data_IF_021339786152
#
_entry.id   IF_021339786152
#
_cell.length_a   1.000
_cell.length_b   1.000
_cell.length_c   1.000
_cell.angle_alpha   90.00
_cell.angle_beta   90.00
_cell.angle_gamma   90.00
#
_symmetry.space_group_name_H-M   'P 1'
#
loop_
_entity.id
_entity.type
_entity.pdbx_description
1 polymer ?
#
# COMPACT_ATOMS: atom_id res chain seq x y z
N UNK A 1 10.98 12.02 -0.45
CA UNK A 1 10.65 11.00 0.72
C UNK A 1 11.32 9.36 0.23
N UNK A 2 12.00 8.85 0.40
CA UNK A 2 12.26 7.34 0.13
C UNK A 2 11.99 6.58 0.77
N UNK A 3 11.35 4.87 0.25
CA UNK A 3 11.11 4.34 1.12
C UNK A 3 11.84 4.03 2.62
N UNK A 4 12.84 4.10 2.41
CA UNK A 4 13.73 3.89 3.73
C UNK A 4 13.22 5.22 4.84
N UNK A 5 13.42 6.28 4.28
CA UNK A 5 12.80 7.32 4.87
C UNK A 5 11.01 7.19 5.36
N UNK A 6 10.79 7.10 4.59
CA UNK A 6 9.44 6.61 4.93
C UNK A 6 9.12 5.48 5.91
N UNK A 7 9.66 4.37 5.71
CA UNK A 7 9.82 3.49 7.53
C UNK A 7 10.15 4.06 8.45
N UNK A 8 11.51 5.05 8.40
CA UNK A 8 12.09 5.68 9.80
C UNK A 8 11.36 6.75 10.16
N UNK A 9 10.53 7.43 9.96
CA UNK A 9 9.58 8.36 9.71
C UNK A 9 8.53 7.99 10.61
N UNK A 10 7.90 6.77 9.75
CA UNK A 10 6.82 5.86 10.18
C UNK A 10 6.91 5.32 11.92
N UNK A 11 8.54 4.84 11.91
CA UNK A 11 8.93 4.18 13.15
C UNK A 11 8.82 5.52 14.13
N UNK A 12 9.15 6.49 13.97
CA UNK A 12 9.48 7.84 14.95
C UNK A 12 8.38 8.07 15.33
N UNK A 13 7.55 8.26 14.44
CA UNK A 13 5.82 8.49 14.93
C UNK A 13 5.56 7.90 15.99
N UNK A 14 5.61 6.70 15.76
CA UNK A 14 4.56 5.39 16.51
C UNK A 14 5.52 5.57 17.90
N UNK A 15 6.84 5.69 18.06
CA UNK A 15 8.06 5.81 19.02
C UNK A 15 7.13 7.43 20.30
N UNK A 16 7.34 8.17 18.85
CA UNK A 16 6.91 10.17 19.89
C UNK A 16 5.68 9.52 20.18
N UNK A 17 4.37 9.41 19.19
CA UNK A 17 2.70 9.33 19.27
C UNK A 17 2.22 8.25 20.09
N UNK A 18 2.17 7.18 19.38
CA UNK A 18 1.75 6.15 19.36
C UNK A 18 2.18 4.89 20.09
N UNK A 19 3.00 4.92 21.52
CA UNK A 19 3.81 4.54 21.92
C UNK A 19 4.25 3.09 22.04
N UNK A 20 3.64 2.35 21.12
CA UNK A 20 4.01 1.11 20.47
C UNK A 20 3.01 1.12 19.21
N UNK A 21 3.52 0.05 18.34
CA UNK A 21 3.05 -0.81 17.27
C UNK A 21 1.69 -1.87 18.22
N UNK A 22 1.30 -1.80 17.32
CA UNK A 22 0.04 -2.52 17.45
C UNK A 22 0.59 -4.13 16.90
N UNK A 23 0.31 -4.89 17.60
CA UNK A 23 0.71 -6.74 17.33
C UNK A 23 0.19 -6.92 15.82
N UNK A 24 1.29 -7.77 15.01
CA UNK A 24 1.35 -7.98 13.67
C UNK A 24 0.11 -8.38 13.19
N UNK A 25 -0.79 -9.43 13.91
CA UNK A 25 -2.29 -9.32 13.49
C UNK A 25 -2.92 -8.67 13.80
N UNK A 26 -3.16 -7.73 14.22
CA UNK A 26 -4.09 -6.40 14.83
C UNK A 26 -3.63 -5.62 13.60
N UNK A 27 -2.46 -5.22 13.21
CA UNK A 27 -1.95 -4.17 12.15
C UNK A 27 -2.36 -5.11 10.67
N UNK A 28 -2.42 -6.48 10.55
CA UNK A 28 -2.69 -7.17 9.20
C UNK A 28 -4.53 -6.96 9.20
N UNK A 29 -4.62 -7.05 10.23
CA UNK A 29 -6.70 -6.57 10.31
C UNK A 29 -6.88 -5.16 9.54
N UNK A 30 -5.96 -4.19 10.32
CA UNK A 30 -6.40 -2.86 10.30
C UNK A 30 -5.77 -2.84 8.50
N UNK A 31 -4.64 -3.14 8.05
CA UNK A 31 -4.31 -3.46 6.35
C UNK A 31 -5.25 -3.41 5.46
N UNK A 32 -5.86 -5.00 6.14
CA UNK A 32 -7.47 -5.26 5.66
C UNK A 32 -8.30 -4.53 5.39
N UNK A 33 -8.53 -3.48 6.28
CA UNK A 33 -9.62 -2.86 6.31
C UNK A 33 -9.44 -1.51 5.62
N UNK A 34 -8.01 -1.00 5.41
CA UNK A 34 -7.89 -0.19 4.84
C UNK A 34 -8.21 -0.47 3.63
N UNK A 35 -7.31 -1.61 2.99
CA UNK A 35 -7.55 -1.88 1.88
C UNK A 35 -9.21 -1.92 1.25
N UNK A 36 -9.95 -2.28 2.09
CA UNK A 36 -11.87 -2.19 2.05
C UNK A 36 -12.01 -0.48 1.77
N UNK A 37 -11.82 0.17 2.45
CA UNK A 37 -12.23 1.68 2.27
C UNK A 37 -11.03 2.19 0.94
N UNK A 38 -10.09 1.95 0.74
CA UNK A 38 -9.58 2.12 -0.90
C UNK A 38 -10.31 1.64 -2.11
N UNK A 39 -11.29 -0.13 -1.83
CA UNK A 39 -11.83 -0.16 -2.25
C UNK A 39 -13.11 0.33 -2.79
N UNK A 40 -13.99 0.80 -1.72
CA UNK A 40 -14.58 1.39 -1.39
C UNK A 40 -14.67 3.15 -2.19
N UNK A 41 -13.73 3.79 -2.39
CA UNK A 41 -13.60 4.84 -3.51
C UNK A 41 -13.33 4.42 -4.85
N UNK A 42 -12.39 3.82 -5.32
CA UNK A 42 -12.29 2.75 -5.97
C UNK A 42 -13.58 2.64 -7.03
N UNK A 43 -14.10 1.71 -6.31
CA UNK A 43 -16.07 1.67 -6.78
C UNK A 43 -16.12 2.83 -6.98
N UNK A 44 -17.08 3.53 -6.12
CA UNK A 44 -17.65 4.59 -6.57
C UNK A 44 -16.92 5.51 -7.77
N UNK A 45 -15.60 5.77 -8.00
CA UNK A 45 -15.19 6.51 -8.51
C UNK A 45 -14.62 6.34 -10.21
N UNK A 46 -14.32 4.85 -10.12
CA UNK A 46 -14.36 4.55 -11.87
C UNK A 46 -15.39 3.02 -12.00
N UNK A 47 -16.09 2.80 -10.45
CA UNK A 47 -17.30 1.38 -10.94
C UNK A 47 -18.60 2.15 -11.24
N UNK A 48 -19.37 0.70 -11.04
CA UNK A 48 -20.97 1.26 -11.47
C UNK A 48 -21.80 1.93 -9.75
N UNK A 49 -21.12 2.47 -9.14
CA UNK A 49 -21.36 2.79 -8.22
C UNK A 49 -21.03 4.22 -7.80
N UNK A 50 -22.25 5.22 -6.70
CA UNK A 50 -21.87 6.32 -6.46
C UNK A 50 -21.23 7.38 -5.47
N UNK A 51 -20.51 8.09 -5.32
CA UNK A 51 -20.78 8.42 -3.70
C UNK A 51 -22.05 8.70 -3.22
N UNK A 52 -22.90 8.54 -2.18
CA UNK A 52 -23.42 9.03 -1.47
C UNK A 52 -23.20 10.84 -1.32
N UNK A 53 -24.76 11.61 -0.92
CA UNK A 53 -24.43 12.74 -0.61
C UNK A 53 -23.82 13.04 0.79
N UNK A 54 -22.53 14.11 0.79
CA UNK A 54 -21.39 14.23 1.00
C UNK A 54 -20.44 13.11 1.54
N UNK A 55 -20.30 12.09 0.73
CA UNK A 55 -19.11 11.52 1.06
C UNK A 55 -17.72 12.21 0.20
N UNK A 56 -17.14 11.94 0.22
CA UNK A 56 -16.10 12.99 -0.07
C UNK A 56 -14.75 11.78 -1.16
N UNK A 57 -14.51 12.15 -2.08
CA UNK A 57 -13.71 11.59 -3.32
C UNK A 57 -11.73 11.65 -2.56
N UNK A 58 -11.30 10.95 -1.47
CA UNK A 58 -10.44 11.10 -0.33
C UNK A 58 -9.26 9.64 -1.27
N UNK A 59 -9.00 9.41 -2.59
CA UNK A 59 -8.09 8.19 -2.99
C UNK A 59 -7.10 8.50 -2.74
N UNK A 60 -6.50 9.56 -2.45
CA UNK A 60 -5.11 9.68 -1.99
C UNK A 60 -4.86 9.24 -0.48
N UNK A 61 -6.24 10.17 0.08
CA UNK A 61 -6.22 9.23 1.41
C UNK A 61 -6.00 8.33 1.22
N UNK A 62 -7.23 7.45 1.51
CA UNK A 62 -6.95 6.26 1.55
C UNK A 62 -5.54 5.06 1.17
N UNK A 63 -5.04 5.50 -0.42
CA UNK A 63 -3.93 4.72 -0.54
C UNK A 63 -2.80 5.23 0.45
N UNK A 64 -2.95 6.49 1.11
CA UNK A 64 -1.87 6.26 2.12
C UNK A 64 -1.79 5.96 3.28
N UNK A 65 -3.18 5.72 3.78
CA UNK A 65 -3.91 4.78 4.69
C UNK A 65 -2.87 3.49 5.00
N UNK A 66 -3.15 2.72 3.83
CA UNK A 66 -2.72 1.61 3.52
C UNK A 66 -1.76 1.65 3.59
N UNK A 67 -0.61 2.52 2.79
CA UNK A 67 0.67 2.43 2.44
C UNK A 67 1.34 2.71 4.11
N UNK A 68 0.48 3.77 4.97
CA UNK A 68 1.08 3.24 6.68
C UNK A 68 1.04 2.43 7.11
N UNK A 69 0.10 1.12 7.33
CA UNK A 69 -0.06 0.37 7.74
C UNK A 69 0.98 -0.58 7.49
N UNK A 70 1.15 -0.63 6.12
CA UNK A 70 2.04 -1.85 5.85
C UNK A 70 3.87 -1.17 5.95
N UNK A 71 3.94 0.21 5.68
CA UNK A 71 5.08 0.59 6.33
C UNK A 71 5.37 0.09 8.00
N UNK A 72 4.34 0.28 8.87
CA UNK A 72 4.30 -0.69 10.07
C UNK A 72 4.41 -1.68 10.25
N UNK A 73 4.01 -2.19 9.51
CA UNK A 73 3.69 -3.98 9.17
C UNK A 73 5.88 -4.36 8.93
N UNK A 74 6.14 -3.84 8.21
CA UNK A 74 7.43 -3.96 7.70
C UNK A 74 8.65 -3.84 8.92
N UNK A 75 8.27 -2.47 9.34
CA UNK A 75 9.08 -1.96 10.75
C UNK A 75 9.31 -3.01 11.83
N UNK A 76 8.45 -3.40 11.85
CA UNK A 76 7.67 -4.29 13.40
C UNK A 76 8.29 -5.88 13.18
N UNK A 77 7.96 -5.97 11.72
CA UNK A 77 9.10 -7.14 11.24
C UNK A 77 10.47 -7.35 10.67
N UNK A 78 11.30 -6.41 10.76
CA UNK A 78 12.63 -6.28 10.33
C UNK A 78 12.44 -6.32 8.72
N UNK A 79 11.41 -5.75 8.34
CA UNK A 79 11.70 -5.84 6.49
C UNK A 79 12.41 -4.91 5.79
N UNK A 80 13.61 -4.55 5.53
CA UNK A 80 13.53 -3.02 4.89
C UNK A 80 12.56 -3.32 3.24
N UNK A 81 11.59 -2.19 2.66
CA UNK A 81 10.74 -2.48 1.52
C UNK A 81 12.15 -2.23 0.88
N UNK A 82 12.78 -1.72 0.79
CA UNK A 82 13.79 -0.78 -0.42
C UNK A 82 14.32 -1.82 -1.19
N UNK A 83 14.97 -3.16 -0.37
CA UNK A 83 14.99 -3.97 -0.49
C UNK A 83 14.27 -5.19 -0.93
N UNK A 84 13.64 -5.43 -1.00
CA UNK A 84 12.32 -6.20 -0.91
C UNK A 84 11.37 -5.83 -2.65
N UNK A 85 11.57 -4.89 -2.37
CA UNK A 85 10.91 -3.89 -3.74
C UNK A 85 12.01 -3.83 -4.43
N UNK A 86 12.84 -4.32 -4.38
CA UNK A 86 13.84 -4.07 -5.69
C UNK A 86 14.00 -5.08 -6.16
N UNK A 87 14.20 -6.52 -5.27
CA UNK A 87 14.05 -7.89 -5.59
C UNK A 87 13.01 -8.09 -6.40
N UNK A 88 11.81 -7.62 -6.02
CA UNK A 88 10.41 -7.93 -7.04
C UNK A 88 10.54 -7.25 -8.02
N UNK A 89 10.97 -6.06 -8.91
CA UNK A 89 11.30 -5.87 -9.50
C UNK A 89 11.90 -6.12 -10.47
N UNK A 90 13.33 -6.83 -9.92
CA UNK A 90 14.04 -7.92 -10.69
C UNK A 90 13.30 -9.29 -11.23
N UNK A 91 12.69 -10.23 -10.31
CA UNK A 91 12.09 -11.34 -10.17
C UNK A 91 10.79 -11.02 -11.14
N UNK A 92 10.21 -9.98 -11.36
CA UNK A 92 9.13 -9.75 -12.35
C UNK A 92 9.61 -9.33 -13.82
N UNK A 93 10.91 -8.60 -14.13
CA UNK A 93 11.83 -8.32 -15.27
C UNK A 93 12.12 -9.60 -16.09
N UNK A 94 12.75 -10.43 -14.88
CA UNK A 94 13.20 -11.51 -15.61
C UNK A 94 12.40 -12.43 -15.96
N UNK A 95 11.14 -12.73 -15.27
CA UNK A 95 10.01 -13.85 -15.68
C UNK A 95 9.42 -12.78 -16.67
N UNK A 96 8.89 -11.64 -16.44
CA UNK A 96 8.20 -11.17 -17.95
C UNK A 96 8.60 -10.28 -18.92
N UNK A 97 10.10 -9.93 -18.65
CA UNK A 97 10.54 -9.01 -19.51
C UNK A 97 9.86 -8.77 -20.92
N UNK A 98 9.69 -10.35 -21.63
CA UNK A 98 9.31 -10.36 -22.97
C UNK A 98 7.66 -10.31 -22.89
N UNK A 99 6.77 -10.79 -22.02
CA UNK A 99 5.63 -11.48 -22.07
C UNK A 99 4.86 -10.40 -22.12
N UNK A 100 4.58 -9.43 -22.07
CA UNK A 100 3.60 -8.33 -21.65
C UNK A 100 3.76 -7.72 -23.47
N UNK A 101 5.21 -7.79 -23.52
CA UNK A 101 5.31 -7.25 -25.22
C UNK A 101 5.22 -8.04 -26.02
N UNK A 102 5.24 -8.93 -25.69
CA UNK A 102 4.53 -9.92 -27.07
C UNK A 102 2.96 -10.43 -26.93
N UNK A 103 2.36 -10.31 -25.36
CA UNK A 103 1.00 -10.05 -25.75
C UNK A 103 0.15 -9.24 -26.24
N UNK A 104 -0.54 -9.51 -27.52
CA UNK A 104 -1.11 -8.73 -28.50
C UNK A 104 -2.02 -7.96 -27.54
N UNK A 105 -3.12 -8.25 -26.83
CA UNK A 105 -3.87 -7.76 -25.43
C UNK A 105 -3.87 -6.51 -25.07
N UNK A 106 -2.50 -6.48 -24.94
CA UNK A 106 -1.79 -4.97 -24.11
C UNK A 106 -1.02 -4.16 -25.17
N UNK A 107 -1.18 -4.67 -26.26
CA UNK A 107 -1.11 -3.76 -27.67
C UNK A 107 -2.13 -2.80 -27.73
N UNK A 108 -2.08 -1.33 -27.40
CA UNK A 108 -3.23 -0.27 -27.84
C UNK A 108 -3.36 -0.22 -29.05
#
# INVERSE_FOLDING_TARGET
MTIKEAQLAVDQWIKEYGVRYFSELTNMAVLTEEVGELARVIARKYGDQSFKPGEKDNLGEEMADVLWVLLCLANQTGVDLTIELNKSIEKKTRRDALRHIENPKLQA
#
